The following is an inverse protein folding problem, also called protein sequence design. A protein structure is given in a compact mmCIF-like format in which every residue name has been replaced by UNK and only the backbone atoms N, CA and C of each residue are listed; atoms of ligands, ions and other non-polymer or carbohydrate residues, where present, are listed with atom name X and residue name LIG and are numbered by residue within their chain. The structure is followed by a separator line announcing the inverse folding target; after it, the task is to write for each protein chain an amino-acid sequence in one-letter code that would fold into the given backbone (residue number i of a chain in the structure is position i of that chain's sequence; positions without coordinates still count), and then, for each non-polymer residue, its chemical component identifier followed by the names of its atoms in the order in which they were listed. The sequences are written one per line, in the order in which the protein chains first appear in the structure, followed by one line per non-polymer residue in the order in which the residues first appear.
data_IF_532101331884
#
_entry.id   IF_532101331884
#
_cell.length_a   1.000
_cell.length_b   1.000
_cell.length_c   1.000
_cell.angle_alpha   90.00
_cell.angle_beta   90.00
_cell.angle_gamma   90.00
#
_symmetry.space_group_name_H-M   'P 1'
#
loop_
_entity.id
_entity.type
_entity.pdbx_description
1 polymer ?
#
# COMPACT_ATOMS: atom_id res chain seq x y z
N UNK A 1 23.22 0.57 78.68
CA UNK A 1 22.79 1.79 77.64
C UNK A 1 23.50 0.72 76.24
N UNK A 2 25.13 0.63 76.58
CA UNK A 2 25.81 -0.30 75.51
C UNK A 2 25.10 -1.92 75.18
N UNK A 3 24.83 -2.67 76.30
CA UNK A 3 23.88 -3.80 76.02
C UNK A 3 22.57 -3.26 74.76
N UNK A 4 22.25 -2.42 74.90
CA UNK A 4 20.90 -2.35 74.07
C UNK A 4 21.63 -1.79 72.64
N UNK A 5 22.39 -0.97 73.09
CA UNK A 5 22.96 -0.24 71.73
C UNK A 5 23.40 -1.61 70.23
N UNK A 6 24.12 -2.52 71.00
CA UNK A 6 25.13 -4.02 70.69
C UNK A 6 23.51 -4.66 70.52
N UNK A 7 22.60 -4.67 70.80
CA UNK A 7 21.42 -5.65 70.32
C UNK A 7 20.76 -4.88 69.37
N UNK A 8 20.53 -3.72 69.51
CA UNK A 8 20.06 -3.48 68.35
C UNK A 8 20.89 -2.70 66.80
N UNK A 9 22.50 -2.68 66.86
CA UNK A 9 23.09 -3.10 65.65
C UNK A 9 22.85 -4.64 64.96
N UNK A 10 22.90 -5.60 66.04
CA UNK A 10 22.57 -6.60 65.32
C UNK A 10 21.46 -7.09 64.67
N UNK A 11 19.98 -6.92 65.22
CA UNK A 11 19.20 -6.71 64.81
C UNK A 11 19.42 -5.71 63.64
N UNK A 12 19.84 -4.55 63.14
CA UNK A 12 19.54 -3.86 61.63
C UNK A 12 20.86 -4.44 60.72
N UNK A 13 22.14 -5.68 61.37
CA UNK A 13 22.55 -6.14 60.67
C UNK A 13 21.90 -7.55 60.00
N UNK A 14 21.37 -8.17 60.70
CA UNK A 14 19.99 -9.05 60.46
C UNK A 14 19.34 -8.91 59.51
N UNK A 15 18.41 -7.71 59.59
CA UNK A 15 17.59 -7.12 58.43
C UNK A 15 18.39 -6.50 56.64
N UNK A 16 19.49 -6.26 57.56
CA UNK A 16 20.19 -5.82 56.09
C UNK A 16 20.37 -7.55 55.05
N UNK A 17 20.59 -8.09 56.17
CA UNK A 17 21.10 -9.68 55.70
C UNK A 17 20.05 -10.19 54.43
N UNK A 18 18.86 -9.92 55.57
CA UNK A 18 17.51 -10.39 54.59
C UNK A 18 16.68 -10.19 53.69
N UNK A 19 17.36 -8.72 53.51
CA UNK A 19 17.19 -8.22 52.77
C UNK A 19 18.00 -8.24 51.44
N UNK A 20 18.87 -8.25 51.57
CA UNK A 20 19.75 -8.56 50.27
C UNK A 20 19.75 -10.05 50.04
N UNK A 21 19.39 -11.27 51.00
CA UNK A 21 18.77 -12.00 50.48
C UNK A 21 17.35 -12.52 49.72
N UNK A 22 16.74 -11.65 50.01
CA UNK A 22 15.67 -11.70 49.06
C UNK A 22 15.76 -10.58 47.79
N UNK A 23 16.93 -9.96 47.81
CA UNK A 23 16.97 -9.46 46.20
C UNK A 23 17.63 -9.93 45.50
N UNK A 24 18.51 -10.86 45.61
CA UNK A 24 18.93 -12.46 45.23
C UNK A 24 18.28 -13.00 44.42
N UNK A 25 17.14 -13.73 45.78
CA UNK A 25 16.13 -14.50 45.04
C UNK A 25 15.18 -13.82 44.23
N UNK A 26 14.97 -12.69 43.97
CA UNK A 26 14.22 -12.24 43.26
C UNK A 26 14.75 -11.99 41.90
N UNK A 27 16.10 -11.88 41.77
CA UNK A 27 16.73 -11.53 40.76
C UNK A 27 16.86 -12.69 39.77
N UNK A 28 17.57 -13.83 40.55
CA UNK A 28 17.15 -15.44 40.02
C UNK A 28 16.08 -15.71 39.95
N UNK A 29 14.85 -15.29 40.30
CA UNK A 29 13.61 -15.25 39.51
C UNK A 29 13.21 -14.98 38.20
N UNK A 30 13.51 -13.81 38.39
CA UNK A 30 13.44 -13.02 36.97
C UNK A 30 14.38 -13.18 36.23
N UNK A 31 15.46 -13.65 36.44
CA UNK A 31 16.72 -14.57 35.49
C UNK A 31 15.87 -15.97 34.56
N UNK A 32 15.27 -16.44 35.60
CA UNK A 32 14.71 -17.84 34.80
C UNK A 32 13.69 -17.39 34.31
N UNK A 33 12.79 -16.30 34.33
CA UNK A 33 11.63 -16.06 33.51
C UNK A 33 12.31 -15.37 32.15
N UNK A 34 13.14 -14.90 32.47
CA UNK A 34 14.10 -14.32 31.01
C UNK A 34 14.33 -15.11 30.29
N UNK A 35 15.04 -16.21 30.73
CA UNK A 35 15.21 -18.00 30.20
C UNK A 35 13.79 -18.69 29.68
N UNK A 36 13.36 -18.34 30.23
CA UNK A 36 11.40 -19.06 29.90
C UNK A 36 11.34 -18.39 28.59
N UNK A 37 11.35 -16.63 28.61
CA UNK A 37 11.09 -16.07 27.15
C UNK A 37 12.14 -16.04 25.94
N UNK A 38 13.26 -16.34 26.57
CA UNK A 38 14.28 -16.97 25.13
C UNK A 38 13.84 -17.95 24.58
N UNK A 39 13.06 -18.92 25.56
CA UNK A 39 12.92 -20.54 24.53
C UNK A 39 11.69 -19.96 24.28
N UNK A 40 11.05 -19.06 24.01
CA UNK A 40 9.73 -18.92 23.39
C UNK A 40 8.62 -18.40 23.85
N UNK A 41 8.40 -18.89 25.07
CA UNK A 41 7.33 -18.78 26.31
C UNK A 41 7.06 -17.11 26.50
N UNK A 42 5.66 -16.80 25.79
CA UNK A 42 4.78 -15.32 26.71
C UNK A 42 4.50 -15.39 27.73
N UNK A 43 4.86 -15.44 28.53
CA UNK A 43 4.88 -14.93 30.17
C UNK A 43 5.28 -13.71 30.47
N UNK A 44 4.73 -13.22 31.21
CA UNK A 44 4.88 -11.79 31.85
C UNK A 44 5.61 -11.61 32.66
N UNK A 45 6.90 -11.08 32.88
CA UNK A 45 7.69 -10.41 34.18
C UNK A 45 7.08 -10.23 35.24
N UNK A 46 6.83 -11.11 36.06
CA UNK A 46 6.58 -10.64 37.48
C UNK A 46 7.52 -10.68 38.79
N UNK A 47 7.07 -9.88 39.49
CA UNK A 47 8.33 -10.11 40.78
C UNK A 47 7.59 -9.93 41.85
N UNK A 48 7.76 -10.63 42.91
CA UNK A 48 7.01 -10.69 44.03
C UNK A 48 7.62 -9.90 45.18
N UNK A 49 8.18 -8.49 45.31
CA UNK A 49 8.65 -8.06 45.81
C UNK A 49 8.18 -6.24 46.11
N UNK A 50 8.45 -6.25 47.49
CA UNK A 50 7.56 -4.25 48.03
C UNK A 50 9.16 -3.01 47.29
N UNK A 51 10.01 -3.82 46.39
CA UNK A 51 11.01 -2.91 46.28
C UNK A 51 10.63 -2.40 44.86
N UNK A 52 10.21 -0.83 45.04
CA UNK A 52 9.86 -0.22 43.95
C UNK A 52 10.59 0.20 42.46
N UNK A 53 12.01 -0.01 42.64
CA UNK A 53 12.67 0.39 41.77
C UNK A 53 12.52 -0.95 40.94
N UNK A 54 12.42 -2.59 41.85
CA UNK A 54 12.37 -3.94 40.99
C UNK A 54 11.68 -3.91 40.19
N UNK A 55 10.12 -3.54 40.87
CA UNK A 55 8.67 -3.35 40.22
C UNK A 55 8.65 -2.54 39.10
N UNK A 56 9.62 -1.35 39.37
CA UNK A 56 9.36 -0.40 38.13
C UNK A 56 10.51 -1.27 36.52
N UNK A 57 11.25 -1.83 36.59
CA UNK A 57 12.26 -2.33 36.02
C UNK A 57 11.23 -3.53 35.51
N UNK A 58 10.63 -4.24 35.90
CA UNK A 58 9.81 -5.09 35.63
C UNK A 58 8.91 -4.53 34.42
N UNK A 59 8.22 -3.72 35.19
CA UNK A 59 7.39 -2.91 34.08
C UNK A 59 7.72 -2.96 32.68
N UNK A 60 8.86 -1.71 33.25
CA UNK A 60 9.23 -1.17 31.97
C UNK A 60 10.19 -2.51 31.04
N UNK A 61 10.67 -3.45 31.47
CA UNK A 61 10.98 -4.91 30.57
C UNK A 61 9.76 -5.96 29.82
N UNK A 62 8.44 -5.72 30.78
CA UNK A 62 7.46 -5.91 30.15
C UNK A 62 6.83 -5.10 28.55
N UNK A 63 6.92 -4.19 28.76
CA UNK A 63 6.67 -2.69 27.76
C UNK A 63 7.51 -3.15 26.51
N UNK A 64 8.98 -3.46 26.81
CA UNK A 64 9.82 -3.88 25.86
C UNK A 64 9.40 -4.69 24.98
N UNK A 65 9.29 -6.25 25.48
CA UNK A 65 8.78 -7.26 25.68
C UNK A 65 7.53 -7.70 24.10
N UNK A 66 6.44 -6.27 25.00
CA UNK A 66 5.27 -6.35 24.71
C UNK A 66 5.60 -5.71 23.18
N UNK A 67 6.20 -4.51 22.87
CA UNK A 67 6.70 -3.90 21.92
C UNK A 67 7.31 -4.78 21.01
N UNK A 68 7.98 -5.48 21.44
CA UNK A 68 9.22 -6.49 20.54
C UNK A 68 8.01 -7.11 19.82
N UNK A 69 7.39 -8.47 21.00
CA UNK A 69 6.39 -9.07 20.05
C UNK A 69 4.86 -8.29 19.18
N UNK A 70 5.06 -7.16 18.95
CA UNK A 70 3.92 -6.40 18.54
C UNK A 70 4.68 -5.76 16.89
N UNK A 71 6.16 -5.43 17.05
CA UNK A 71 6.70 -5.30 15.90
C UNK A 71 6.91 -6.85 15.37
N UNK A 72 7.18 -7.82 15.63
CA UNK A 72 7.30 -9.13 15.00
C UNK A 72 6.33 -9.88 14.33
N UNK A 73 4.93 -9.79 15.69
CA UNK A 73 3.23 -10.04 14.96
C UNK A 73 3.11 -9.33 13.65
N UNK A 74 3.89 -7.79 13.31
CA UNK A 74 3.31 -6.61 12.72
C UNK A 74 4.26 -7.09 11.09
N UNK A 75 5.47 -7.53 11.66
CA UNK A 75 6.54 -7.87 10.19
C UNK A 75 6.48 -9.51 9.50
N UNK A 76 5.87 -10.68 10.18
CA UNK A 76 5.30 -11.57 9.92
C UNK A 76 4.13 -11.50 9.02
N UNK A 77 3.41 -10.25 9.49
CA UNK A 77 2.00 -10.06 8.49
C UNK A 77 2.46 -9.73 7.54
N UNK A 78 3.18 -8.70 7.58
CA UNK A 78 4.04 -8.01 6.16
C UNK A 78 4.52 -9.32 5.48
N UNK A 79 5.24 -9.92 6.03
CA UNK A 79 5.83 -10.72 5.10
C UNK A 79 5.10 -11.79 4.35
N UNK A 80 4.07 -12.32 5.55
CA UNK A 80 3.21 -12.88 4.84
C UNK A 80 1.99 -12.73 3.28
N UNK A 81 1.69 -11.06 3.62
CA UNK A 81 1.11 -10.70 3.04
C UNK A 81 1.84 -9.86 1.36
N UNK A 82 3.29 -9.80 1.41
CA UNK A 82 3.86 -9.98 0.48
C UNK A 82 3.78 -11.22 -0.32
N UNK A 83 4.43 -12.21 0.48
CA UNK A 83 4.60 -13.53 -0.02
C UNK A 83 2.92 -14.04 -1.25
N UNK A 84 2.14 -13.77 -0.23
CA UNK A 84 0.63 -13.68 -0.85
C UNK A 84 0.49 -12.85 -2.68
N UNK A 85 1.02 -11.55 -2.31
CA UNK A 85 0.86 -10.94 -3.46
C UNK A 85 1.87 -11.14 -4.98
N UNK A 86 2.98 -11.89 -4.43
CA UNK A 86 4.07 -12.40 -5.38
C UNK A 86 3.70 -13.49 -6.04
N UNK A 87 2.93 -14.53 -5.63
CA UNK A 87 2.32 -15.52 -5.92
C UNK A 87 0.75 -15.24 -6.72
N UNK A 88 -0.12 -13.74 -6.07
CA UNK A 88 -0.76 -13.07 -6.74
C UNK A 88 -0.39 -12.78 -7.91
N UNK A 89 0.75 -12.00 -8.08
CA UNK A 89 1.21 -11.42 -9.28
C UNK A 89 1.85 -12.36 -10.20
N UNK A 90 2.95 -13.42 -10.21
CA UNK A 90 3.10 -14.53 -11.13
C UNK A 90 1.85 -15.21 -11.68
N UNK A 91 0.93 -15.55 -10.69
CA UNK A 91 -0.53 -16.09 -11.75
C UNK A 91 -0.95 -15.06 -12.92
N UNK A 92 -1.10 -13.65 -12.22
CA UNK A 92 -1.60 -12.72 -13.27
C UNK A 92 -0.39 -12.58 -14.23
N UNK A 93 0.93 -12.56 -14.30
CA UNK A 93 2.04 -12.20 -15.69
C UNK A 93 1.39 -13.60 -16.38
N UNK A 94 1.39 -15.32 -15.81
CA UNK A 94 1.62 -16.56 -16.51
C UNK A 94 0.22 -15.98 -17.32
N UNK A 95 -1.24 -15.62 -16.97
CA UNK A 95 -2.30 -15.43 -17.72
C UNK A 95 -2.17 -15.07 -19.00
N UNK A 96 -1.57 -13.38 -18.88
CA UNK A 96 -1.98 -12.87 -20.75
C UNK A 96 -0.53 -13.84 -21.45
N UNK A 97 0.21 -14.04 -20.97
CA UNK A 97 1.49 -15.02 -21.40
C UNK A 97 1.39 -16.05 -21.87
N UNK A 98 0.18 -17.41 -21.53
CA UNK A 98 0.00 -18.12 -21.81
C UNK A 98 -1.23 -17.82 -23.10
N UNK A 99 -2.08 -17.35 -22.82
CA UNK A 99 -3.16 -16.41 -23.75
C UNK A 99 -2.38 -16.49 -25.03
N UNK A 100 -1.22 -15.94 -24.94
CA UNK A 100 -0.29 -15.12 -25.66
C UNK A 100 0.24 -16.30 -27.42
N UNK A 101 0.57 -17.12 -26.35
CA UNK A 101 1.42 -18.38 -26.94
C UNK A 101 0.51 -19.59 -27.54
N UNK A 102 -1.15 -19.69 -26.76
CA UNK A 102 -1.87 -20.37 -27.41
C UNK A 102 -2.44 -19.87 -28.73
N UNK A 103 -2.59 -18.09 -28.52
CA UNK A 103 -3.19 -17.62 -30.59
C UNK A 103 -1.79 -17.48 -31.19
N UNK A 104 -0.45 -17.24 -30.62
CA UNK A 104 0.61 -17.59 -31.87
C UNK A 104 0.34 -19.27 -32.56
N UNK A 105 0.09 -19.91 -31.38
CA UNK A 105 -0.26 -21.48 -31.68
C UNK A 105 -1.32 -21.50 -33.27
N UNK A 106 -2.47 -20.83 -32.61
CA UNK A 106 -3.26 -21.01 -33.00
C UNK A 106 -3.29 -20.03 -34.98
N UNK A 107 -2.41 -18.90 -34.61
CA UNK A 107 -2.19 -18.16 -35.93
C UNK A 107 -1.16 -19.39 -36.80
N UNK A 108 -0.84 -20.06 -35.89
CA UNK A 108 0.36 -21.29 -36.90
C UNK A 108 -0.30 -22.30 -37.53
N UNK A 109 -1.34 -22.91 -36.81
CA UNK A 109 -2.53 -24.15 -37.77
C UNK A 109 -3.30 -23.41 -38.41
N UNK A 110 -3.36 -22.00 -38.77
CA UNK A 110 -4.36 -21.18 -39.95
C UNK A 110 -3.91 -21.94 -41.51
N UNK A 111 -4.36 -22.51 -41.99
CA UNK A 111 -4.04 -22.72 -43.49
C UNK A 111 -4.50 -21.09 -44.14
N UNK A 112 -3.12 -21.58 -45.66
CA UNK A 112 -3.66 -20.27 -46.59
C UNK A 112 -4.55 -19.61 -46.46
N UNK A 113 -5.08 -20.10 -46.56
CA UNK A 113 -6.72 -19.59 -46.74
C UNK A 113 -7.35 -18.71 -45.73
N UNK A 114 -7.03 -18.61 -44.50
CA UNK A 114 -7.52 -18.74 -43.20
C UNK A 114 -7.04 -16.89 -42.68
N UNK A 115 -5.97 -16.33 -43.76
CA UNK A 115 -5.18 -15.22 -43.62
C UNK A 115 -6.11 -14.06 -42.47
N UNK A 116 -7.56 -13.64 -42.89
CA UNK A 116 -7.86 -12.90 -41.51
C UNK A 116 -8.35 -13.81 -40.03
N UNK A 117 -8.26 -14.83 -40.18
CA UNK A 117 -8.36 -15.40 -38.47
C UNK A 117 -7.02 -15.35 -38.07
N UNK A 118 -5.77 -15.91 -38.83
CA UNK A 118 -4.40 -15.75 -38.52
C UNK A 118 -4.00 -14.05 -38.04
N UNK A 119 -4.68 -13.22 -38.98
CA UNK A 119 -4.11 -12.11 -38.44
C UNK A 119 -4.84 -11.10 -37.42
N UNK A 120 -6.67 -12.09 -36.73
CA UNK A 120 -6.67 -11.89 -35.68
C UNK A 120 -5.92 -12.29 -34.52
N UNK A 121 -5.93 -13.78 -34.74
CA UNK A 121 -5.03 -14.38 -33.76
C UNK A 121 -3.59 -13.43 -33.14
N UNK A 122 -2.78 -12.91 -34.37
CA UNK A 122 -1.60 -12.22 -34.36
C UNK A 122 -1.96 -10.59 -33.07
N UNK A 123 -3.33 -10.25 -33.55
CA UNK A 123 -3.39 -8.97 -33.46
C UNK A 123 -3.88 -9.81 -31.69
N UNK A 124 -4.61 -10.51 -31.36
CA UNK A 124 -4.96 -10.82 -29.69
C UNK A 124 -3.67 -11.10 -29.35
N UNK A 125 -2.69 -11.63 -29.70
CA UNK A 125 -1.34 -12.36 -29.09
C UNK A 125 -0.60 -10.76 -28.71
N UNK A 126 -1.02 -9.60 -29.89
CA UNK A 126 0.18 -8.65 -29.61
C UNK A 126 -0.58 -7.76 -28.31
N UNK A 127 -1.97 -7.83 -28.12
CA UNK A 127 -2.62 -7.09 -27.30
C UNK A 127 -2.41 -8.07 -25.99
N UNK A 128 -2.49 -9.08 -25.72
CA UNK A 128 -1.89 -9.75 -24.21
C UNK A 128 -0.61 -9.63 -24.14
N UNK A 129 0.26 -9.40 -25.12
CA UNK A 129 1.63 -9.06 -24.96
C UNK A 129 1.45 -7.53 -24.16
N UNK A 130 1.18 -6.80 -25.04
CA UNK A 130 0.79 -5.22 -23.84
C UNK A 130 0.34 -5.29 -22.74
N UNK A 131 -0.78 -6.09 -22.47
CA UNK A 131 -0.82 -6.28 -21.26
C UNK A 131 0.33 -6.53 -20.12
N UNK A 132 0.86 -7.71 -20.54
CA UNK A 132 1.93 -7.76 -20.15
C UNK A 132 3.09 -6.60 -19.60
N UNK A 133 3.38 -6.42 -21.08
CA UNK A 133 4.12 -4.94 -20.46
C UNK A 133 3.93 -3.94 -19.61
N UNK A 134 2.75 -3.78 -19.77
CA UNK A 134 2.03 -2.69 -18.79
C UNK A 134 2.47 -3.09 -17.28
N UNK A 135 1.83 -4.12 -17.19
CA UNK A 135 2.23 -5.10 -15.79
C UNK A 135 3.63 -5.04 -15.42
N UNK A 136 4.53 -5.47 -16.09
CA UNK A 136 6.08 -5.55 -15.72
C UNK A 136 6.73 -3.89 -15.78
N UNK A 137 5.94 -3.09 -16.27
CA UNK A 137 6.39 -1.57 -16.27
C UNK A 137 6.06 -1.02 -14.51
N UNK A 138 4.43 -0.91 -14.66
CA UNK A 138 4.06 -0.80 -13.08
C UNK A 138 4.69 -1.49 -12.04
N UNK A 139 5.05 -2.67 -12.09
CA UNK A 139 5.73 -3.50 -11.20
C UNK A 139 7.73 -2.95 -11.16
N UNK A 140 7.65 -2.86 -11.73
CA UNK A 140 9.46 -1.73 -12.67
C UNK A 140 9.51 -0.71 -11.40
N UNK A 141 8.33 0.19 -11.90
CA UNK A 141 7.91 1.58 -10.90
C UNK A 141 8.06 1.30 -9.76
N UNK A 142 7.20 0.53 -8.82
CA UNK A 142 7.07 0.23 -8.22
C UNK A 142 7.86 -0.06 -6.84
N UNK A 143 8.95 -0.99 -7.89
CA UNK A 143 10.36 -1.06 -7.41
C UNK A 143 11.21 -0.02 -7.05
N UNK A 144 10.98 0.69 -7.91
CA UNK A 144 11.73 1.98 -7.88
C UNK A 144 10.95 2.77 -6.96
N UNK A 145 9.90 2.89 -6.60
CA UNK A 145 9.41 3.99 -5.65
C UNK A 145 9.25 3.17 -4.07
N UNK A 146 9.80 1.76 -3.79
CA UNK A 146 10.17 1.56 -2.69
C UNK A 146 11.89 1.96 -2.47
N UNK A 147 12.72 2.22 -3.50
CA UNK A 147 14.06 2.24 -3.25
C UNK A 147 14.08 3.23 -2.01
N UNK A 148 15.16 4.12 -1.46
CA UNK A 148 14.92 4.87 -0.48
C UNK A 148 15.83 6.41 -1.13
N UNK A 149 16.56 5.93 -2.48
CA UNK A 149 16.95 6.98 -3.43
C UNK A 149 15.99 7.51 -4.68
N UNK A 150 14.84 7.12 -4.32
CA UNK A 150 14.31 7.48 -5.84
C UNK A 150 13.67 9.17 -5.49
N UNK A 151 14.14 9.68 -6.11
CA UNK A 151 14.29 11.22 -6.34
C UNK A 151 13.10 11.74 -7.14
N UNK A 152 12.03 12.84 -6.84
CA UNK A 152 11.41 13.44 -7.93
C UNK A 152 11.96 14.89 -8.12
N UNK A 153 12.16 15.20 -9.73
CA UNK A 153 12.16 16.43 -10.05
C UNK A 153 10.82 17.50 -10.00
N UNK A 154 11.30 18.41 -8.90
CA UNK A 154 9.76 19.13 -8.71
C UNK A 154 9.50 20.21 -9.43
N UNK A 155 8.96 21.10 -10.18
CA UNK A 155 9.18 22.43 -10.87
C UNK A 155 7.63 22.57 -10.84
N UNK A 156 7.47 23.79 -11.14
CA UNK A 156 5.76 24.70 -11.36
C UNK A 156 5.18 24.39 -12.30
N UNK A 157 4.36 23.34 -12.46
CA UNK A 157 3.75 22.93 -13.62
C UNK A 157 2.08 23.26 -13.51
N UNK A 158 1.50 23.36 -14.60
CA UNK A 158 -0.03 23.75 -14.69
C UNK A 158 -0.18 22.28 -15.45
N UNK A 159 -1.82 22.22 -13.99
CA UNK A 159 -1.93 20.97 -14.40
C UNK A 159 -2.95 20.66 -15.43
N UNK A 160 -3.56 21.60 -16.00
CA UNK A 160 -4.52 21.67 -17.31
C UNK A 160 -4.12 21.02 -18.42
N UNK A 161 -2.62 21.41 -18.76
CA UNK A 161 -1.58 21.05 -20.01
C UNK A 161 -1.42 19.62 -20.04
N UNK A 162 -1.01 19.08 -18.52
CA UNK A 162 -0.70 17.77 -18.48
C UNK A 162 -2.18 17.07 -18.79
N UNK A 163 -2.59 17.06 -18.00
CA UNK A 163 -4.38 16.56 -18.01
C UNK A 163 -5.04 16.47 -19.43
N UNK A 164 -4.72 17.19 -20.51
CA UNK A 164 -4.99 17.51 -21.92
C UNK A 164 -4.40 16.61 -22.72
N UNK A 165 -2.77 16.70 -22.24
CA UNK A 165 -2.44 16.10 -23.22
C UNK A 165 -2.48 14.49 -22.72
N UNK A 166 -2.65 13.86 -21.38
CA UNK A 166 -3.31 12.45 -21.59
C UNK A 166 -4.85 12.21 -21.92
N UNK A 167 -5.26 12.97 -21.87
CA UNK A 167 -6.69 12.75 -22.36
C UNK A 167 -6.49 12.82 -24.11
N UNK A 168 -6.14 13.78 -24.13
CA UNK A 168 -5.99 13.80 -25.88
C UNK A 168 -5.03 12.10 -26.56
N UNK A 169 -4.09 12.21 -25.94
CA UNK A 169 -3.64 11.06 -25.77
C UNK A 169 -4.18 9.44 -26.01
N UNK A 170 -5.61 9.14 -25.05
CA UNK A 170 -6.50 8.26 -24.74
C UNK A 170 -8.16 9.14 -25.68
N UNK A 171 -7.94 10.14 -26.87
CA UNK A 171 -8.90 9.96 -27.39
C UNK A 171 -9.73 8.55 -28.25
N UNK A 172 -8.88 7.56 -28.67
CA UNK A 172 -9.41 7.14 -29.81
C UNK A 172 -10.09 6.19 -28.73
N UNK A 173 -9.54 5.94 -27.17
CA UNK A 173 -10.30 5.31 -26.44
C UNK A 173 -11.44 5.56 -25.67
N UNK A 174 -11.71 6.77 -25.73
CA UNK A 174 -12.63 6.92 -25.10
C UNK A 174 -14.00 7.08 -26.31
N UNK A 175 -13.66 7.41 -27.77
CA UNK A 175 -14.59 7.34 -28.51
C UNK A 175 -15.17 5.63 -28.85
N UNK A 176 -14.26 4.88 -28.86
CA UNK A 176 -14.80 3.08 -28.76
C UNK A 176 -15.60 3.14 -27.56
N UNK A 177 -15.48 3.88 -26.25
CA UNK A 177 -16.49 3.76 -24.93
C UNK A 177 -17.53 4.29 -25.44
N UNK A 178 -17.65 5.43 -26.18
CA UNK A 178 -18.60 6.26 -26.45
C UNK A 178 -18.34 7.59 -25.36
N UNK A 179 -17.39 7.62 -24.89
CA UNK A 179 -17.15 8.30 -23.13
C UNK A 179 -17.06 9.52 -23.39
N UNK A 180 -17.77 10.93 -23.11
CA UNK A 180 -17.58 12.14 -23.11
C UNK A 180 -16.36 12.38 -21.75
N UNK A 181 -15.72 12.76 -21.30
CA UNK A 181 -15.01 13.64 -20.28
C UNK A 181 -15.83 15.28 -20.21
N UNK A 182 -16.11 14.89 -18.72
CA UNK A 182 -16.33 16.36 -18.69
C UNK A 182 -15.08 17.09 -18.04
N UNK A 183 -14.84 17.88 -17.62
CA UNK A 183 -13.64 18.85 -17.20
C UNK A 183 -14.08 20.13 -17.03
N UNK A 184 -14.22 20.44 -15.19
CA UNK A 184 -14.65 22.03 -14.50
C UNK A 184 -13.20 22.32 -14.29
N UNK A 185 -12.61 23.15 -14.69
CA UNK A 185 -11.63 23.71 -13.18
C UNK A 185 -11.95 25.25 -13.20
N UNK A 186 -11.80 25.36 -11.53
CA UNK A 186 -12.97 26.77 -10.53
C UNK A 186 -11.31 27.99 -10.42
N UNK A 187 -10.42 27.77 -11.17
CA UNK A 187 -8.98 27.96 -11.41
C UNK A 187 -8.17 28.45 -12.40
N UNK A 188 -8.19 28.81 -12.99
CA UNK A 188 -7.24 28.97 -14.42
C UNK A 188 -6.18 30.12 -14.52
N UNK A 189 -4.40 30.05 -14.30
CA UNK A 189 -3.94 28.77 -14.51
C UNK A 189 -4.23 28.10 -12.82
N UNK A 190 -3.93 26.90 -13.02
CA UNK A 190 -4.26 25.79 -11.97
C UNK A 190 -2.75 25.63 -12.00
N UNK A 191 -1.37 26.25 -10.78
CA UNK A 191 -0.32 25.11 -11.07
C UNK A 191 0.03 24.70 -9.28
N UNK A 192 1.32 23.49 -9.77
CA UNK A 192 1.65 23.18 -8.40
C UNK A 192 2.79 22.75 -8.09
N UNK A 193 3.27 22.12 -7.28
CA UNK A 193 4.98 21.91 -7.31
C UNK A 193 4.82 20.51 -7.42
N UNK A 194 5.32 20.22 -8.92
CA UNK A 194 5.15 18.77 -9.09
C UNK A 194 6.60 18.32 -9.83
N UNK A 195 6.31 16.65 -10.00
CA UNK A 195 7.31 16.51 -11.19
C UNK A 195 6.39 15.67 -12.36
N UNK A 196 6.59 16.36 -12.95
CA UNK A 196 6.02 16.45 -14.85
C UNK A 196 5.30 14.79 -15.35
N UNK A 197 6.75 14.25 -15.18
CA UNK A 197 6.04 12.68 -15.65
C UNK A 197 5.82 11.58 -14.74
N UNK A 198 5.75 12.39 -13.08
CA UNK A 198 4.80 11.17 -12.04
C UNK A 198 3.43 12.00 -12.48
N UNK A 199 3.22 13.51 -12.77
CA UNK A 199 1.72 13.78 -13.17
C UNK A 199 1.66 13.06 -13.90
N UNK A 200 2.04 13.10 -14.95
CA UNK A 200 1.58 12.05 -16.03
C UNK A 200 1.13 10.65 -15.94
N UNK A 201 1.85 9.80 -15.13
CA UNK A 201 1.37 8.76 -14.72
C UNK A 201 0.45 9.32 -13.47
N UNK A 202 0.22 9.79 -12.70
CA UNK A 202 -1.02 9.61 -12.42
C UNK A 202 -2.47 9.39 -12.77
N UNK A 203 -2.24 10.80 -13.90
CA UNK A 203 -3.00 11.20 -14.55
C UNK A 203 -3.45 9.85 -15.34
N UNK A 204 -2.91 9.52 -16.11
CA UNK A 204 -2.90 7.91 -16.96
C UNK A 204 -3.52 7.25 -16.41
N UNK A 205 -3.20 6.76 -14.98
CA UNK A 205 -3.23 6.21 -14.03
C UNK A 205 -5.25 6.21 -14.08
N UNK A 206 -5.26 7.27 -13.44
CA UNK A 206 -6.78 7.65 -13.37
C UNK A 206 -7.51 7.36 -14.05
N UNK A 207 -7.38 7.51 -15.53
CA UNK A 207 -7.99 7.91 -16.66
C UNK A 207 -7.94 6.53 -17.24
N UNK A 208 -6.99 5.39 -17.78
CA UNK A 208 -7.29 4.12 -17.42
C UNK A 208 -8.42 3.34 -16.29
N UNK A 209 -7.91 3.35 -15.62
CA UNK A 209 -8.93 3.27 -14.42
C UNK A 209 -10.36 3.77 -14.60
N UNK A 210 -10.62 4.52 -14.70
CA UNK A 210 -12.33 5.10 -15.17
C UNK A 210 -12.47 4.55 -16.53
N UNK A 211 -11.66 4.43 -17.30
CA UNK A 211 -12.14 3.88 -18.65
C UNK A 211 -12.40 2.14 -18.67
N UNK A 212 -11.51 1.38 -17.38
CA UNK A 212 -11.74 -0.05 -17.51
C UNK A 212 -12.52 -0.62 -16.48
N UNK A 213 -12.66 0.27 -15.50
CA UNK A 213 -13.63 -0.44 -13.94
C UNK A 213 -15.05 0.77 -14.41
N UNK A 214 -14.65 2.06 -14.79
CA UNK A 214 -16.45 2.49 -14.96
C UNK A 214 -17.61 2.23 -15.73
N UNK A 215 -18.47 2.53 -15.91
CA UNK A 215 -19.84 2.26 -16.15
C UNK A 215 -20.28 3.36 -17.33
N UNK A 216 -19.91 4.58 -16.98
CA UNK A 216 -20.42 6.04 -17.54
C UNK A 216 -19.06 7.12 -18.04
N UNK A 217 -19.26 8.09 -17.70
CA UNK A 217 -18.92 9.28 -17.87
C UNK A 217 -18.00 9.26 -16.83
N UNK A 218 -16.73 9.99 -17.24
CA UNK A 218 -15.68 10.81 -16.64
C UNK A 218 -15.71 11.90 -16.21
N UNK A 219 -16.07 12.33 -15.12
CA UNK A 219 -16.19 13.93 -14.89
C UNK A 219 -14.91 14.30 -13.80
N UNK A 220 -14.26 15.48 -13.93
CA UNK A 220 -12.45 15.58 -13.59
C UNK A 220 -12.79 17.25 -12.85
N UNK A 221 -12.72 17.10 -11.81
CA UNK A 221 -12.92 18.83 -11.36
C UNK A 221 -12.17 19.08 -10.35
N UNK A 222 -11.53 20.49 -10.69
CA UNK A 222 -10.62 20.97 -9.54
C UNK A 222 -11.06 22.05 -8.79
N UNK A 223 -10.91 22.41 -7.88
CA UNK A 223 -11.05 23.30 -6.43
C UNK A 223 -10.22 23.74 -5.45
N UNK A 224 -9.85 25.05 -5.43
CA UNK A 224 -9.22 24.98 -4.37
C UNK A 224 -7.18 24.17 -5.24
N UNK A 225 -7.07 23.55 -3.88
CA UNK A 225 -5.96 22.80 -4.10
C UNK A 225 -5.96 21.51 -4.49
N UNK A 226 -7.37 20.91 -5.01
CA UNK A 226 -7.60 19.23 -5.31
C UNK A 226 -8.54 19.45 -6.41
N UNK A 227 -7.41 18.29 -7.47
CA UNK A 227 -8.36 18.02 -8.22
C UNK A 227 -9.23 16.36 -8.02
N UNK A 228 -10.09 15.93 -8.43
CA UNK A 228 -10.86 15.09 -8.28
C UNK A 228 -11.46 14.63 -9.90
N UNK A 229 -11.20 13.13 -9.65
CA UNK A 229 -11.42 11.89 -11.08
C UNK A 229 -12.59 11.37 -9.83
N UNK A 230 -13.80 11.51 -10.99
CA UNK A 230 -15.15 10.85 -10.71
C UNK A 230 -15.54 10.00 -11.81
N UNK A 231 -15.89 8.69 -11.38
CA UNK A 231 -16.21 7.73 -12.59
C UNK A 231 -18.08 7.08 -11.96
N UNK A 232 -18.91 6.91 -12.95
CA UNK A 232 -19.69 5.85 -12.67
C UNK A 232 -19.03 4.19 -12.03
N UNK A 233 -19.77 3.94 -11.08
CA UNK A 233 -19.87 2.33 -10.36
C UNK A 233 -20.58 1.83 -11.11
N UNK A 234 -20.08 0.16 -11.77
CA UNK A 234 -21.25 -0.71 -12.25
C UNK A 234 -22.06 -1.47 -10.94
N UNK A 235 -23.20 -1.82 -11.21
CA UNK A 235 -24.09 -2.12 -10.10
C UNK A 235 -23.58 -3.28 -9.48
N UNK A 236 -23.95 -3.34 -8.06
CA UNK A 236 -23.34 -4.81 -7.67
C UNK A 236 -21.94 -4.97 -7.20
N UNK A 237 -21.06 -3.91 -7.34
CA UNK A 237 -19.58 -3.73 -7.53
C UNK A 237 -18.87 -2.56 -7.12
N UNK A 238 -19.33 -2.61 -5.27
CA UNK A 238 -18.67 -1.42 -4.63
C UNK A 238 -17.50 -1.97 -4.21
N UNK A 239 -16.53 -0.91 -4.27
CA UNK A 239 -14.93 -1.47 -4.17
C UNK A 239 -15.06 -0.40 -2.65
N UNK A 240 -14.10 -0.97 -1.88
CA UNK A 240 -13.62 -0.15 -0.44
C UNK A 240 -13.33 0.53 -0.43
N UNK A 241 -13.65 1.72 -0.08
CA UNK A 241 -12.35 3.20 -0.34
C UNK A 241 -11.45 3.19 0.10
N UNK A 242 -11.24 2.77 1.39
CA UNK A 242 -10.33 2.72 2.59
C UNK A 242 -8.96 2.02 2.30
N UNK A 243 -9.27 0.84 1.49
CA UNK A 243 -8.14 -0.50 0.56
C UNK A 243 -7.78 -0.42 -0.91
N UNK A 244 -8.49 0.77 -1.24
CA UNK A 244 -8.14 0.65 -2.74
C UNK A 244 -6.50 1.40 -3.41
N UNK A 245 -6.11 2.00 -2.11
CA UNK A 245 -5.08 2.09 -2.19
C UNK A 245 -3.53 1.50 -1.70
N UNK A 246 -4.14 0.17 -0.68
CA UNK A 246 -3.41 -0.86 -0.72
C UNK A 246 -3.04 -1.51 -1.74
N UNK A 247 -2.00 -1.88 -1.49
CA UNK A 247 -0.53 -2.51 -1.97
C UNK A 247 -1.10 -4.14 -2.68
N UNK A 248 -1.67 -4.29 -4.16
CA UNK A 248 -2.16 -5.74 -4.73
C UNK A 248 -3.79 -5.73 -4.61
N UNK A 249 -4.72 -4.33 -3.73
CA UNK A 249 -5.46 -4.85 -3.71
C UNK A 249 -6.43 -4.87 -5.03
N UNK A 250 -7.54 -5.52 -5.43
CA UNK A 250 -8.33 -5.84 -6.36
C UNK A 250 -9.73 -5.98 -5.75
N UNK A 251 -10.69 -4.64 -6.26
CA UNK A 251 -11.84 -5.33 -6.41
C UNK A 251 -12.76 -6.44 -7.16
N UNK A 252 -13.95 -6.96 -6.98
CA UNK A 252 -14.25 -8.31 -7.49
C UNK A 252 -14.44 -8.08 -9.01
N UNK A 253 -14.76 -6.60 -10.06
CA UNK A 253 -14.66 -6.19 -10.98
C UNK A 253 -13.07 -6.60 -12.20
N UNK A 254 -12.48 -5.85 -10.92
CA UNK A 254 -10.91 -5.77 -10.77
C UNK A 254 -9.91 -7.01 -11.79
N UNK A 255 -10.50 -8.22 -10.53
CA UNK A 255 -10.34 -9.60 -10.40
C UNK A 255 -10.39 -9.66 -11.99
N UNK A 256 -11.48 -9.85 -12.29
CA UNK A 256 -11.65 -10.84 -13.59
C UNK A 256 -11.09 -9.76 -14.72
N UNK A 257 -11.08 -8.59 -14.41
CA UNK A 257 -10.27 -7.87 -15.48
C UNK A 257 -8.57 -7.89 -15.80
N UNK A 258 -7.98 -8.85 -14.59
CA UNK A 258 -6.52 -9.07 -14.82
C UNK A 258 -5.57 -7.88 -14.80
N UNK A 259 -6.14 -6.80 -13.82
CA UNK A 259 -5.68 -5.38 -13.18
C UNK A 259 -4.78 -6.41 -12.23
N UNK A 260 -3.51 -5.53 -12.27
CA UNK A 260 -2.49 -5.97 -11.11
C UNK A 260 -2.38 -5.40 -9.43
N UNK A 261 -3.44 -4.86 -9.26
CA UNK A 261 -3.26 -3.87 -8.07
C UNK A 261 -2.86 -2.80 -7.88
N UNK A 262 -1.51 -2.64 -8.55
CA UNK A 262 -0.67 -1.63 -8.36
C UNK A 262 -0.65 -0.28 -8.61
N UNK A 263 -1.95 0.19 -9.73
CA UNK A 263 -2.30 1.41 -10.68
C UNK A 263 -2.54 2.58 -9.27
N UNK A 264 -3.53 2.25 -8.30
CA UNK A 264 -3.50 3.35 -7.58
C UNK A 264 -2.80 3.45 -6.16
N UNK A 265 -2.20 2.50 -5.77
CA UNK A 265 -0.99 2.46 -4.67
C UNK A 265 0.20 3.10 -5.45
N UNK A 266 0.31 3.17 -6.61
CA UNK A 266 1.53 4.29 -7.16
C UNK A 266 0.90 5.25 -7.35
N UNK A 267 -0.49 6.17 -7.86
CA UNK A 267 -0.99 7.13 -7.86
C UNK A 267 -0.77 7.68 -5.88
N UNK A 268 -1.10 6.86 -5.00
CA UNK A 268 -0.71 7.64 -3.55
C UNK A 268 0.54 7.80 -3.56
N UNK A 269 1.84 6.57 -4.23
CA UNK A 269 3.31 7.01 -3.55
C UNK A 269 3.84 8.39 -4.19
N UNK A 270 3.51 8.29 -5.87
CA UNK A 270 4.01 9.35 -6.47
C UNK A 270 3.10 11.09 -5.52
N UNK A 271 1.84 10.67 -5.01
CA UNK A 271 1.39 12.14 -4.65
C UNK A 271 2.40 12.55 -3.37
N UNK A 272 2.28 11.48 -2.15
CA UNK A 272 3.01 11.24 -1.12
C UNK A 272 4.30 11.70 -1.34
N UNK A 273 5.24 11.43 -2.56
CA UNK A 273 6.71 11.61 -2.78
C UNK A 273 6.50 12.92 -3.03
N UNK A 274 5.39 13.77 -3.55
CA UNK A 274 5.51 15.20 -4.44
C UNK A 274 4.68 16.17 -3.03
N UNK A 275 4.92 15.53 -1.83
CA UNK A 275 4.37 16.28 -0.56
C UNK A 275 2.36 16.50 -0.67
N UNK A 276 2.15 15.50 -1.72
CA UNK A 276 0.73 15.80 -1.46
C UNK A 276 -0.21 14.48 -0.91
N UNK A 277 -1.70 14.61 -1.38
CA UNK A 277 -2.57 13.30 -0.63
C UNK A 277 -3.12 12.76 -1.42
N UNK A 278 -3.39 11.93 -1.76
CA UNK A 278 -4.63 10.83 -2.47
C UNK A 278 -5.23 10.21 -1.97
N UNK A 279 -6.97 10.34 -1.74
CA UNK A 279 -8.02 9.07 -0.91
C UNK A 279 -8.87 9.28 -2.10
N UNK A 280 -9.95 8.29 -1.95
CA UNK A 280 -10.48 7.65 -2.68
C UNK A 280 -12.03 7.41 -1.59
N UNK A 281 -13.17 8.13 -2.16
CA UNK A 281 -14.47 7.82 -1.54
C UNK A 281 -15.61 7.32 -2.52
N UNK A 282 -17.11 7.17 -2.42
CA UNK A 282 -17.88 6.74 -2.63
C UNK A 282 -19.18 8.03 -2.19
N UNK A 283 -19.45 8.27 -3.11
CA UNK A 283 -20.51 9.09 -3.61
C UNK A 283 -21.95 8.74 -2.36
N UNK A 284 -22.77 9.55 -1.87
CA UNK A 284 -23.37 9.37 -0.84
C UNK A 284 -24.97 8.53 -1.21
N UNK A 285 -25.06 8.53 -2.90
CA UNK A 285 -25.90 7.55 -3.72
C UNK A 285 -24.89 6.28 -4.04
N UNK A 286 -23.79 5.95 -3.34
CA UNK A 286 -23.29 4.69 -4.02
C UNK A 286 -22.89 4.59 -5.60
N UNK A 287 -23.21 5.38 -6.29
CA UNK A 287 -23.32 5.17 -7.63
C UNK A 287 -21.98 5.43 -8.21
N UNK A 288 -21.14 6.55 -7.79
CA UNK A 288 -19.88 6.92 -7.95
C UNK A 288 -18.44 6.94 -7.34
N UNK A 289 -17.69 6.76 -8.17
CA UNK A 289 -16.67 6.39 -7.16
C UNK A 289 -15.39 7.82 -7.46
N UNK A 290 -14.98 8.34 -6.44
CA UNK A 290 -14.37 9.62 -6.34
C UNK A 290 -12.66 9.19 -6.05
N UNK A 291 -11.83 9.75 -6.93
CA UNK A 291 -10.19 9.93 -6.30
C UNK A 291 -9.90 11.16 -6.18
N UNK A 292 -9.86 11.73 -4.84
CA UNK A 292 -9.39 13.21 -4.85
C UNK A 292 -7.68 12.62 -4.53
N UNK A 293 -7.40 13.96 -5.32
CA UNK A 293 -5.63 14.75 -5.36
C UNK A 293 -5.47 15.75 -4.48
N UNK A 294 -4.88 15.75 -3.11
CA UNK A 294 -4.94 17.28 -2.84
C UNK A 294 -3.42 17.71 -2.93
N UNK A 295 -3.24 18.72 -3.45
CA UNK A 295 -1.95 18.99 -3.99
C UNK A 295 -1.66 20.12 -2.70
N UNK A 296 0.12 20.43 -2.41
CA UNK A 296 0.31 21.70 -1.74
C UNK A 296 0.60 22.65 -2.07
N UNK A 297 -0.39 23.88 -2.05
CA UNK A 297 0.17 25.14 -2.20
C UNK A 297 1.30 25.76 -1.76
N UNK A 298 2.61 26.03 -2.21
CA UNK A 298 3.53 26.61 -1.62
C UNK A 298 4.01 27.49 -2.61
#
# INVERSE_FOLDING_TARGET
MWIIVFVLAVICAGSIVLLYIQLCLNIRYLKKQLEEIERGSHIELTVNSRNKGLLALCIMLNRVLMQKDKSHMQYEKEEKLLKQNIRGLAHDIRTPLTGAAGYIQLAGECGMTDADKRDHYLDTAKNRLAELEDMLEEMFLYTKLTAEDFALTTKRIQVLSVLSDCLLGLYARFEEKGISPQIQFEQEPFSVLADEEALRRIFLNLIQNALIHGSGDLYITQKGNTLVFENDIPEGDLPRPERMFDLFYKGESARRKGSSGLVLFIVKELMMRMGGEAAAEITADAKRLRVVLCFIQR
#
